data_IF_243991567762
#
_entry.id   IF_243991567762
#
_cell.length_a   1.000
_cell.length_b   1.000
_cell.length_c   1.000
_cell.angle_alpha   90.00
_cell.angle_beta   90.00
_cell.angle_gamma   90.00
#
_symmetry.space_group_name_H-M   'P 1'
#
loop_
_entity.id
_entity.type
_entity.pdbx_description
1 polymer ?
#
# COMPACT_ATOMS: atom_id res chain seq x y z
N UNK A 1 -3.71 8.30 -47.85
CA UNK A 1 -2.65 7.89 -47.88
C UNK A 1 -1.18 8.53 -46.99
N UNK A 2 -0.93 8.42 -46.14
CA UNK A 2 -0.22 9.63 -45.18
C UNK A 2 0.25 8.69 -43.77
N UNK A 3 1.29 7.46 -43.55
CA UNK A 3 1.24 7.00 -42.44
C UNK A 3 2.04 7.88 -41.31
N UNK A 4 1.35 8.07 -40.51
CA UNK A 4 2.47 8.70 -39.17
C UNK A 4 2.63 7.50 -38.33
N UNK A 5 3.60 6.93 -38.40
CA UNK A 5 4.28 5.88 -37.14
C UNK A 5 4.80 7.39 -36.06
N UNK A 6 4.66 7.24 -35.16
CA UNK A 6 4.96 7.96 -34.05
C UNK A 6 6.24 6.69 -33.53
N UNK A 7 7.69 6.91 -33.30
CA UNK A 7 8.05 5.76 -32.71
C UNK A 7 8.29 6.47 -31.54
N UNK A 8 7.98 5.62 -30.55
CA UNK A 8 7.99 5.88 -29.08
C UNK A 8 9.55 6.18 -28.52
N UNK A 9 9.76 7.03 -28.44
CA UNK A 9 11.31 7.30 -28.04
C UNK A 9 11.47 6.17 -26.34
N UNK A 10 11.95 4.76 -26.49
CA UNK A 10 12.13 3.90 -25.38
C UNK A 10 13.37 5.15 -24.69
N UNK A 11 13.32 5.44 -23.76
CA UNK A 11 14.38 6.01 -22.93
C UNK A 11 15.46 4.95 -22.93
N UNK A 12 16.22 4.96 -23.50
CA UNK A 12 17.50 4.06 -23.24
C UNK A 12 18.37 4.40 -22.45
N UNK A 13 17.92 3.80 -21.15
CA UNK A 13 18.92 3.64 -19.90
C UNK A 13 20.60 3.48 -20.63
N UNK A 14 21.71 4.08 -19.83
CA UNK A 14 22.60 3.72 -20.66
C UNK A 14 23.20 2.74 -20.05
N UNK A 15 24.63 1.99 -20.93
CA UNK A 15 24.74 0.89 -20.10
C UNK A 15 25.43 0.41 -19.13
N UNK A 16 25.71 1.62 -18.40
CA UNK A 16 26.20 2.07 -16.77
C UNK A 16 24.78 1.81 -15.67
N UNK A 17 24.02 2.42 -16.10
CA UNK A 17 22.89 2.29 -15.35
C UNK A 17 22.56 0.71 -15.39
N UNK A 18 22.18 -0.02 -16.30
CA UNK A 18 21.49 -1.40 -16.04
C UNK A 18 22.72 -2.19 -15.53
N UNK A 19 24.09 -2.13 -15.54
CA UNK A 19 25.15 -2.39 -14.73
C UNK A 19 25.26 -2.51 -13.28
N UNK A 20 24.66 -1.02 -12.86
CA UNK A 20 24.38 -0.68 -11.84
C UNK A 20 23.28 -1.45 -10.73
N UNK A 21 22.35 -1.43 -11.93
CA UNK A 21 21.00 -2.21 -11.40
C UNK A 21 21.05 -3.84 -11.25
N UNK A 22 22.05 -4.36 -12.22
CA UNK A 22 22.04 -5.82 -12.44
C UNK A 22 23.00 -6.38 -10.71
N UNK A 23 24.29 -5.33 -10.82
CA UNK A 23 25.12 -5.42 -8.80
C UNK A 23 24.02 -5.08 -8.15
N UNK A 24 23.15 -4.43 -7.82
CA UNK A 24 22.08 -3.97 -6.59
C UNK A 24 21.27 -5.43 -7.02
N UNK A 25 20.95 -5.39 -7.57
CA UNK A 25 20.06 -6.76 -7.20
C UNK A 25 20.74 -8.37 -6.97
N UNK A 26 22.06 -8.16 -7.55
CA UNK A 26 23.18 -9.27 -7.30
C UNK A 26 22.73 -9.25 -5.90
N UNK A 27 23.48 -8.09 -5.10
CA UNK A 27 23.65 -7.63 -3.82
C UNK A 27 22.77 -8.02 -2.97
N UNK A 28 21.41 -7.64 -3.44
CA UNK A 28 20.16 -8.05 -2.31
C UNK A 28 20.01 -9.22 -2.35
N UNK A 29 20.29 -10.02 -3.57
CA UNK A 29 19.84 -11.60 -2.87
C UNK A 29 20.73 -12.25 -2.74
N UNK A 30 22.21 -11.72 -2.76
CA UNK A 30 23.18 -12.44 -1.82
C UNK A 30 23.08 -12.67 -0.42
N UNK A 31 22.31 -10.84 0.08
CA UNK A 31 22.50 -10.42 1.30
C UNK A 31 21.09 -11.47 1.87
N UNK A 32 19.72 -11.11 1.03
CA UNK A 32 18.56 -11.75 1.74
C UNK A 32 19.31 -13.79 1.34
N UNK A 33 19.95 -14.23 0.45
CA UNK A 33 20.30 -15.57 0.83
C UNK A 33 20.88 -15.73 2.24
N UNK A 34 21.98 -15.40 2.52
CA UNK A 34 22.44 -14.86 3.51
C UNK A 34 22.10 -14.84 5.10
N UNK A 35 20.84 -14.06 5.10
CA UNK A 35 20.25 -14.17 6.02
C UNK A 35 19.14 -14.81 6.36
N UNK A 36 18.50 -15.62 5.22
CA UNK A 36 17.45 -16.77 5.24
C UNK A 36 18.25 -18.31 5.63
N UNK A 37 19.79 -17.98 5.01
CA UNK A 37 20.93 -19.31 5.67
C UNK A 37 20.70 -19.42 7.18
N UNK A 38 21.30 -17.87 7.67
CA UNK A 38 20.93 -17.72 9.05
C UNK A 38 20.40 -18.08 9.67
N UNK A 39 18.70 -17.72 9.62
CA UNK A 39 17.44 -18.29 9.92
C UNK A 39 17.39 -19.55 9.71
N UNK A 40 17.40 -20.42 8.38
CA UNK A 40 17.42 -21.54 8.68
C UNK A 40 18.52 -22.52 9.26
N UNK A 41 19.86 -22.39 9.42
CA UNK A 41 20.38 -22.87 10.40
C UNK A 41 20.22 -22.78 11.97
N UNK A 42 19.48 -21.55 12.14
CA UNK A 42 18.76 -21.29 13.70
C UNK A 42 17.76 -22.61 13.93
N UNK A 43 16.93 -22.25 12.73
CA UNK A 43 16.06 -23.13 13.11
C UNK A 43 15.82 -24.50 13.10
N UNK A 44 16.87 -24.73 12.07
CA UNK A 44 17.13 -26.39 11.50
C UNK A 44 17.55 -26.82 13.11
N UNK A 45 18.64 -26.41 14.09
CA UNK A 45 19.57 -26.54 15.14
C UNK A 45 18.85 -26.98 16.06
N UNK A 46 17.38 -25.54 16.31
CA UNK A 46 16.72 -25.81 17.18
C UNK A 46 15.56 -26.71 17.47
N UNK A 47 14.90 -27.31 15.78
CA UNK A 47 13.82 -28.39 15.98
C UNK A 47 14.84 -29.88 16.20
N UNK A 48 15.95 -29.61 15.72
CA UNK A 48 16.68 -31.21 15.60
C UNK A 48 16.87 -31.24 17.05
N UNK A 49 17.29 -30.67 17.97
CA UNK A 49 17.05 -30.73 19.11
C UNK A 49 16.61 -31.41 19.71
N UNK A 50 15.06 -31.66 19.49
CA UNK A 50 13.95 -32.32 19.54
C UNK A 50 13.62 -33.33 19.13
N UNK A 51 13.39 -32.96 18.07
CA UNK A 51 12.67 -34.25 16.73
C UNK A 51 13.56 -34.40 15.89
N UNK A 52 13.86 -36.08 15.36
CA UNK A 52 14.77 -36.16 14.49
C UNK A 52 14.20 -35.75 12.82
N UNK A 53 14.69 -34.70 12.19
CA UNK A 53 14.50 -34.40 11.23
C UNK A 53 15.41 -34.26 9.87
N UNK A 54 14.99 -34.80 9.11
CA UNK A 54 15.89 -34.73 7.55
C UNK A 54 16.94 -33.61 7.29
N UNK A 55 17.81 -33.61 7.11
CA UNK A 55 18.43 -32.34 6.58
C UNK A 55 18.15 -31.79 5.34
N UNK A 56 18.26 -32.63 4.61
CA UNK A 56 17.73 -32.41 3.08
C UNK A 56 16.58 -32.15 2.95
N UNK A 57 15.38 -32.52 3.39
CA UNK A 57 14.32 -32.16 3.46
C UNK A 57 13.74 -31.23 4.09
N UNK A 58 14.31 -30.89 5.38
CA UNK A 58 14.12 -29.27 5.71
C UNK A 58 14.65 -28.21 5.23
N UNK A 59 15.92 -28.98 4.26
CA UNK A 59 16.44 -27.32 3.59
C UNK A 59 15.66 -27.40 1.92
N UNK A 60 15.33 -28.32 1.56
CA UNK A 60 13.87 -28.06 0.54
C UNK A 60 12.88 -27.44 1.04
N UNK A 61 12.33 -27.56 1.93
CA UNK A 61 11.12 -26.74 2.14
C UNK A 61 11.34 -25.55 2.38
N UNK A 62 12.44 -25.16 3.51
CA UNK A 62 12.98 -23.98 3.83
C UNK A 62 12.85 -22.94 2.44
N UNK A 63 14.09 -23.40 1.46
CA UNK A 63 14.42 -23.08 0.42
C UNK A 63 13.42 -22.46 -0.30
N UNK A 64 12.11 -23.61 -0.75
CA UNK A 64 11.42 -23.54 -1.43
C UNK A 64 10.08 -22.57 -1.08
N UNK A 65 10.06 -22.13 0.37
CA UNK A 65 9.30 -20.70 0.99
C UNK A 65 10.60 -19.56 0.62
N UNK A 66 11.84 -19.53 0.86
CA UNK A 66 12.40 -18.20 0.92
C UNK A 66 12.46 -18.12 -0.51
N UNK A 67 12.57 -18.65 -1.72
CA UNK A 67 12.53 -18.91 -3.06
C UNK A 67 11.08 -18.57 -3.53
N UNK A 68 10.41 -18.76 -3.17
CA UNK A 68 8.76 -18.73 -3.78
C UNK A 68 8.39 -17.26 -4.52
N UNK A 69 8.53 -15.88 -3.50
CA UNK A 69 8.32 -14.50 -3.46
C UNK A 69 8.93 -14.24 -5.25
N UNK A 70 10.79 -14.59 -5.09
CA UNK A 70 11.43 -14.36 -6.20
C UNK A 70 10.92 -15.11 -7.31
N UNK A 71 11.13 -16.25 -7.60
CA UNK A 71 9.98 -17.03 -8.58
C UNK A 71 9.58 -17.03 -8.94
N UNK A 72 8.03 -16.38 -8.19
CA UNK A 72 6.79 -16.00 -8.62
C UNK A 72 6.85 -14.80 -9.35
N UNK A 73 7.48 -13.92 -8.79
CA UNK A 73 7.88 -12.49 -9.58
C UNK A 73 8.52 -12.34 -10.92
N UNK A 74 9.66 -13.04 -11.11
CA UNK A 74 10.52 -13.10 -11.78
C UNK A 74 10.04 -14.00 -12.75
N UNK A 75 9.25 -15.11 -13.16
CA UNK A 75 8.70 -16.23 -13.61
C UNK A 75 6.88 -15.51 -14.20
N UNK A 76 6.56 -14.25 -13.53
CA UNK A 76 5.33 -13.95 -13.49
C UNK A 76 4.41 -13.90 -15.09
N UNK A 77 5.50 -13.94 -16.09
CA UNK A 77 5.07 -13.86 -17.50
C UNK A 77 4.64 -15.36 -18.11
N UNK A 78 5.29 -15.93 -17.27
CA UNK A 78 5.76 -17.51 -17.84
C UNK A 78 4.74 -18.50 -17.27
N UNK A 79 4.69 -18.22 -16.25
CA UNK A 79 3.46 -18.83 -15.15
C UNK A 79 2.01 -18.87 -15.37
N UNK A 80 1.09 -20.20 -15.32
CA UNK A 80 0.04 -20.10 -15.18
C UNK A 80 -0.61 -19.19 -14.18
N UNK A 81 -1.65 -18.53 -14.16
CA UNK A 81 -2.11 -17.78 -13.09
C UNK A 81 -2.44 -18.05 -11.69
N UNK A 82 -2.63 -19.47 -11.53
CA UNK A 82 -2.99 -19.85 -10.31
C UNK A 82 -1.29 -20.29 -9.53
N UNK A 83 -0.77 -20.82 -10.30
CA UNK A 83 0.59 -20.98 -10.03
C UNK A 83 1.23 -19.75 -9.49
N UNK A 84 1.23 -18.74 -10.25
CA UNK A 84 1.84 -17.29 -9.84
C UNK A 84 1.17 -16.95 -8.76
N UNK A 85 -0.33 -17.03 -8.53
CA UNK A 85 -0.94 -16.40 -7.42
C UNK A 85 -0.47 -17.41 -5.75
N UNK A 86 -0.39 -18.66 -5.92
CA UNK A 86 0.12 -19.49 -4.94
C UNK A 86 1.34 -19.28 -4.64
N UNK A 87 2.26 -18.80 -5.20
CA UNK A 87 3.88 -18.81 -5.15
C UNK A 87 3.92 -17.25 -4.60
N UNK A 88 3.14 -15.99 -5.03
CA UNK A 88 3.66 -14.69 -4.96
C UNK A 88 2.22 -14.59 -3.58
N UNK A 89 1.77 -15.27 -2.78
CA UNK A 89 1.00 -15.80 -1.93
C UNK A 89 1.64 -16.02 -0.84
N UNK A 90 2.29 -17.40 -0.75
CA UNK A 90 2.91 -18.14 0.10
C UNK A 90 4.48 -17.48 0.37
N UNK A 91 5.08 -16.84 -0.35
CA UNK A 91 6.21 -16.09 -0.78
C UNK A 91 6.31 -14.76 0.49
N UNK A 92 4.95 -14.17 -0.07
CA UNK A 92 4.41 -12.87 0.73
C UNK A 92 4.39 -13.07 2.09
N UNK A 93 3.78 -14.57 2.68
CA UNK A 93 3.78 -14.36 3.81
C UNK A 93 4.86 -15.07 4.59
N UNK A 94 5.78 -15.51 3.89
CA UNK A 94 7.32 -15.53 3.97
C UNK A 94 8.06 -14.37 4.53
N UNK A 95 8.07 -13.84 3.24
CA UNK A 95 8.48 -12.34 3.55
C UNK A 95 8.27 -11.64 4.84
N UNK A 96 6.90 -11.41 5.03
CA UNK A 96 6.64 -11.20 6.43
C UNK A 96 7.23 -11.93 7.40
N UNK A 97 7.03 -13.29 7.52
CA UNK A 97 7.38 -14.38 8.21
C UNK A 97 9.35 -13.84 8.64
N UNK A 98 10.27 -13.76 7.71
CA UNK A 98 11.16 -13.51 7.13
C UNK A 98 11.91 -12.32 8.51
N UNK A 99 10.75 -11.51 8.32
CA UNK A 99 11.16 -9.62 9.12
C UNK A 99 11.03 -10.56 10.11
N UNK A 100 10.78 -10.83 11.04
CA UNK A 100 9.57 -11.62 12.21
C UNK A 100 11.16 -12.30 12.92
N UNK A 101 11.14 -13.36 12.00
CA UNK A 101 12.32 -15.17 12.66
C UNK A 101 13.09 -14.07 12.48
N UNK A 102 14.06 -12.90 11.63
CA UNK A 102 14.98 -12.39 11.90
C UNK A 102 15.48 -11.76 13.07
N UNK A 103 14.53 -10.83 13.36
CA UNK A 103 14.57 -10.05 14.28
C UNK A 103 14.36 -11.15 15.84
N UNK A 104 13.58 -11.46 15.76
CA UNK A 104 13.77 -12.88 17.22
C UNK A 104 15.16 -13.65 16.93
N UNK A 105 15.37 -14.05 16.08
CA UNK A 105 16.92 -14.91 16.39
C UNK A 105 18.05 -13.98 16.69
N UNK A 106 17.97 -12.69 16.14
CA UNK A 106 19.27 -11.50 16.47
C UNK A 106 18.84 -11.08 17.83
N UNK A 107 17.70 -10.89 18.56
CA UNK A 107 17.17 -10.52 19.70
C UNK A 107 17.75 -11.82 20.47
N UNK A 108 17.45 -12.88 20.35
CA UNK A 108 17.80 -14.25 21.35
C UNK A 108 19.33 -14.43 20.91
N UNK A 109 19.83 -14.44 20.23
CA UNK A 109 21.52 -14.38 19.93
C UNK A 109 22.77 -13.49 20.96
N UNK A 110 21.81 -12.24 20.55
CA UNK A 110 22.60 -11.11 21.60
C UNK A 110 22.08 -11.34 23.25
N UNK A 111 20.94 -11.57 23.48
CA UNK A 111 20.59 -12.06 24.96
C UNK A 111 21.48 -13.26 25.11
N UNK A 112 21.41 -14.21 24.31
CA UNK A 112 22.57 -15.39 24.66
C UNK A 112 23.83 -15.40 24.50
N UNK A 113 24.12 -14.23 23.66
CA UNK A 113 25.80 -13.79 24.50
C UNK A 113 25.80 -13.45 25.62
N UNK A 114 25.10 -12.18 25.77
CA UNK A 114 25.13 -11.33 26.68
C UNK A 114 25.11 -12.13 28.26
N UNK A 115 24.07 -13.14 28.16
CA UNK A 115 23.60 -13.96 29.27
C UNK A 115 24.65 -15.03 29.22
N UNK A 116 25.39 -15.77 28.53
CA UNK A 116 26.56 -16.43 28.58
C UNK A 116 27.81 -15.29 29.25
N UNK A 117 27.85 -14.12 29.28
CA UNK A 117 28.92 -13.42 29.35
C UNK A 117 28.61 -12.97 30.71
N UNK A 118 27.68 -13.22 31.17
CA UNK A 118 27.40 -12.42 32.49
C UNK A 118 26.85 -14.09 33.44
N UNK A 119 27.04 -15.23 32.65
CA UNK A 119 26.81 -16.39 33.41
C UNK A 119 24.87 -16.56 33.96
N UNK A 120 24.08 -15.54 33.53
CA UNK A 120 22.50 -15.35 33.99
C UNK A 120 22.00 -16.63 32.94
N UNK A 121 22.09 -17.05 32.08
CA UNK A 121 21.30 -17.84 31.37
C UNK A 121 21.20 -19.17 32.63
N UNK A 122 19.94 -19.81 32.62
CA UNK A 122 19.14 -20.40 33.61
C UNK A 122 19.16 -21.51 33.04
N UNK A 123 19.96 -22.80 33.92
CA UNK A 123 19.85 -24.17 33.29
C UNK A 123 19.07 -24.82 32.40
N UNK A 124 17.61 -24.18 32.54
CA UNK A 124 16.53 -25.24 31.90
C UNK A 124 16.34 -24.50 30.44
N UNK A 125 17.25 -23.46 30.30
CA UNK A 125 17.30 -22.57 28.52
C UNK A 125 18.51 -23.47 28.25
N UNK A 126 19.05 -23.34 28.78
CA UNK A 126 20.56 -23.99 28.66
C UNK A 126 20.52 -25.31 27.65
N UNK A 127 19.80 -26.13 28.48
CA UNK A 127 19.22 -27.50 28.36
C UNK A 127 18.32 -28.08 27.19
N UNK A 128 17.17 -26.99 27.02
CA UNK A 128 16.28 -27.01 26.08
C UNK A 128 16.22 -25.89 25.14
N UNK A 129 17.09 -25.89 24.31
CA UNK A 129 17.58 -24.73 23.18
C UNK A 129 15.88 -25.07 21.91
N UNK A 130 15.05 -26.24 22.14
CA UNK A 130 14.29 -26.69 21.11
C UNK A 130 13.11 -25.64 21.39
N UNK A 131 12.93 -25.28 22.55
CA UNK A 131 11.72 -24.31 23.46
C UNK A 131 11.45 -23.50 22.79
N UNK A 132 12.85 -22.69 23.00
CA UNK A 132 12.94 -21.14 22.11
C UNK A 132 12.77 -21.18 20.92
N UNK A 133 12.97 -22.03 19.65
CA UNK A 133 12.88 -22.17 18.43
C UNK A 133 11.26 -22.61 18.32
N UNK A 134 10.56 -22.99 18.99
CA UNK A 134 8.97 -23.81 19.06
C UNK A 134 8.62 -22.21 19.40
N UNK A 135 8.56 -21.99 20.62
CA UNK A 135 8.11 -20.29 20.69
C UNK A 135 8.39 -19.55 20.22
N UNK A 136 9.40 -19.56 19.09
CA UNK A 136 9.68 -18.34 18.09
C UNK A 136 8.86 -18.73 16.87
N UNK A 137 8.60 -19.81 16.59
CA UNK A 137 7.74 -20.14 15.72
C UNK A 137 6.51 -19.64 15.91
N UNK A 138 5.79 -19.96 16.57
CA UNK A 138 4.76 -19.96 17.74
C UNK A 138 4.10 -18.88 17.95
N UNK A 139 5.27 -17.88 17.62
CA UNK A 139 5.24 -16.23 18.15
C UNK A 139 5.05 -15.69 16.51
N UNK A 140 5.70 -16.11 15.93
CA UNK A 140 6.05 -15.73 14.63
C UNK A 140 4.66 -16.08 13.68
N UNK A 141 3.85 -17.35 14.32
CA UNK A 141 2.64 -17.95 13.82
C UNK A 141 1.43 -17.00 14.12
N UNK A 142 1.32 -16.61 15.54
CA UNK A 142 0.11 -15.97 15.92
C UNK A 142 0.34 -14.07 15.22
N UNK A 143 1.69 -13.82 15.41
CA UNK A 143 1.88 -12.62 14.53
C UNK A 143 1.21 -12.27 13.16
N UNK A 144 0.94 -13.71 12.33
CA UNK A 144 1.09 -13.75 11.16
C UNK A 144 -0.17 -13.58 11.17
N UNK A 145 -0.73 -14.71 11.95
CA UNK A 145 -2.67 -14.91 11.97
C UNK A 145 -3.14 -13.45 12.48
N UNK A 146 -2.59 -12.79 13.39
CA UNK A 146 -3.18 -11.66 13.82
C UNK A 146 -3.28 -10.50 12.66
N UNK A 147 -1.93 -10.44 11.90
CA UNK A 147 -1.86 -9.69 10.64
C UNK A 147 -2.28 -9.82 9.59
N UNK A 148 -2.87 -10.98 9.47
CA UNK A 148 -3.82 -11.47 8.32
C UNK A 148 -4.92 -11.08 8.58
N UNK A 149 -5.92 -11.23 10.31
CA UNK A 149 -7.13 -10.75 10.48
C UNK A 149 -7.23 -9.19 10.05
N UNK A 150 -6.31 -8.28 10.64
CA UNK A 150 -5.86 -7.05 10.57
C UNK A 150 -5.97 -6.19 8.87
N UNK A 151 -5.08 -7.33 8.02
CA UNK A 151 -5.00 -7.12 6.49
C UNK A 151 -6.53 -7.58 5.86
N UNK A 152 -7.58 -8.08 6.30
CA UNK A 152 -8.48 -8.76 5.90
C UNK A 152 -9.96 -7.82 6.33
N UNK A 153 -9.77 -8.12 7.50
CA UNK A 153 -10.96 -7.37 8.26
C UNK A 153 -10.99 -5.34 8.34
N UNK A 154 -11.88 -4.50 7.25
CA UNK A 154 -11.41 -3.38 7.68
C UNK A 154 -12.20 -3.23 8.81
N UNK A 155 -11.61 -1.90 9.08
CA UNK A 155 -11.83 -0.87 10.23
C UNK A 155 -12.72 0.38 9.66
N UNK A 156 -13.22 1.06 9.78
CA UNK A 156 -13.94 2.60 9.31
C UNK A 156 -13.57 3.42 10.61
N UNK A 157 -12.49 4.20 9.89
CA UNK A 157 -12.15 5.41 10.73
C UNK A 157 -12.62 6.85 10.29
N UNK A 158 -13.56 7.34 11.37
CA UNK A 158 -14.02 8.39 11.51
C UNK A 158 -13.64 9.91 12.17
N UNK A 159 -13.59 10.77 10.78
CA UNK A 159 -12.79 12.35 11.09
C UNK A 159 -13.67 13.36 11.17
N UNK A 160 -13.80 13.86 12.31
CA UNK A 160 -14.71 15.38 11.75
C UNK A 160 -13.50 16.48 11.29
N UNK A 161 -13.85 17.17 10.56
CA UNK A 161 -13.18 18.00 9.94
C UNK A 161 -13.91 19.71 9.70
N UNK A 162 -12.87 20.87 10.32
CA UNK A 162 -13.93 22.11 10.00
C UNK A 162 -12.93 22.63 8.91
N UNK A 163 -13.99 23.21 7.92
CA UNK A 163 -13.34 24.03 7.11
C UNK A 163 -14.18 25.47 7.59
N UNK A 164 -13.33 26.57 7.30
CA UNK A 164 -13.35 27.67 7.95
C UNK A 164 -13.92 28.74 6.59
N UNK A 165 -14.37 27.99 6.06
CA UNK A 165 -15.48 28.52 4.19
C UNK A 165 -16.32 28.41 4.60
N UNK A 166 -17.36 29.31 3.48
CA UNK A 166 -18.80 28.89 2.94
C UNK A 166 -18.78 27.84 1.78
N UNK A 167 -19.22 26.79 1.89
CA UNK A 167 -19.78 26.08 0.60
C UNK A 167 -21.34 26.27 0.17
N UNK A 168 -21.31 27.86 -0.74
CA UNK A 168 -22.76 27.69 -0.64
C UNK A 168 -23.88 27.69 0.43
N UNK A 169 -24.82 26.05 -0.26
CA UNK A 169 -26.06 26.08 0.72
C UNK A 169 -25.70 24.82 1.38
N UNK A 170 -24.47 24.03 0.95
CA UNK A 170 -23.63 22.84 1.59
C UNK A 170 -23.35 23.34 3.41
N UNK A 171 -23.75 22.53 4.10
CA UNK A 171 -23.66 22.93 5.41
C UNK A 171 -22.22 22.37 6.00
N UNK A 172 -22.58 20.66 5.70
CA UNK A 172 -22.28 19.65 5.99
C UNK A 172 -21.85 18.52 4.71
N UNK A 173 -20.81 17.79 4.64
CA UNK A 173 -21.08 16.93 3.78
C UNK A 173 -20.22 14.89 4.91
N UNK A 174 -21.21 14.42 4.49
CA UNK A 174 -20.84 12.99 4.72
C UNK A 174 -19.71 12.44 3.59
N UNK A 175 -18.64 12.17 3.43
CA UNK A 175 -17.91 11.46 2.31
C UNK A 175 -17.24 10.25 2.94
N UNK A 176 -16.94 9.42 1.81
CA UNK A 176 -16.25 8.39 2.37
C UNK A 176 -14.62 8.52 1.52
N UNK A 177 -13.56 8.08 2.14
CA UNK A 177 -12.62 7.49 1.79
C UNK A 177 -12.03 6.75 1.56
N UNK A 178 -11.79 5.53 0.61
CA UNK A 178 -10.59 4.80 0.49
C UNK A 178 -9.88 4.88 -0.80
N UNK A 179 -8.14 4.18 -0.21
CA UNK A 179 -7.34 4.25 -0.62
C UNK A 179 -6.14 2.49 -0.91
N UNK A 180 -5.51 2.78 -1.26
CA UNK A 180 -4.38 1.29 -1.71
C UNK A 180 -5.55 0.09 -1.95
N UNK A 181 -6.32 0.05 -2.76
CA UNK A 181 -7.03 -1.49 -2.57
C UNK A 181 -6.18 -2.68 -3.33
N UNK A 182 -5.36 -2.02 -4.35
CA UNK A 182 -4.41 -3.22 -4.91
C UNK A 182 -4.63 -4.45 -5.47
N UNK A 183 -6.35 -4.16 -6.40
CA UNK A 183 -6.33 -5.41 -7.23
C UNK A 183 -5.68 -5.84 -8.12
N UNK A 184 -5.42 -6.86 -7.91
CA UNK A 184 -5.01 -7.81 -8.57
C UNK A 184 -5.11 -9.38 -8.42
N UNK A 185 -3.74 -10.11 -8.62
CA UNK A 185 -3.47 -11.41 -8.09
C UNK A 185 -4.33 -11.62 -6.88
N UNK A 186 -4.17 -11.09 -5.95
CA UNK A 186 -4.37 -11.64 -4.22
C UNK A 186 -5.41 -10.48 -3.59
N UNK A 187 -5.86 -9.23 -4.47
CA UNK A 187 -6.83 -9.06 -3.79
C UNK A 187 -7.40 -8.75 -4.74
N UNK A 188 -9.07 -9.30 -4.54
CA UNK A 188 -10.11 -9.77 -5.79
C UNK A 188 -11.30 -9.06 -5.87
N UNK A 189 -12.54 -9.06 -6.71
CA UNK A 189 -13.26 -9.02 -6.90
C UNK A 189 -14.46 -8.59 -5.49
N UNK A 190 -14.50 -9.80 -4.73
CA UNK A 190 -15.07 -9.60 -3.54
C UNK A 190 -14.50 -8.53 -2.27
N UNK A 191 -13.31 -8.52 -2.60
CA UNK A 191 -12.35 -7.61 -1.79
C UNK A 191 -13.50 -6.16 -2.45
N UNK A 192 -13.43 -5.63 -3.46
CA UNK A 192 -13.98 -4.49 -3.71
C UNK A 192 -15.33 -4.04 -3.58
N UNK A 193 -16.62 -5.53 -3.67
CA UNK A 193 -17.50 -5.62 -3.65
C UNK A 193 -17.86 -5.16 -1.54
N UNK A 194 -16.80 -5.76 -1.14
CA UNK A 194 -17.08 -5.56 0.35
C UNK A 194 -16.93 -4.03 0.80
N UNK A 195 -15.58 -3.34 -0.17
CA UNK A 195 -15.64 -1.97 0.19
C UNK A 195 -16.91 -1.21 -0.59
N UNK A 196 -17.22 -1.61 -1.41
CA UNK A 196 -18.60 -0.84 -1.92
C UNK A 196 -19.62 -0.89 -1.30
N UNK A 197 -19.81 -2.08 -0.32
CA UNK A 197 -20.98 -2.45 0.38
C UNK A 197 -21.08 -1.47 1.66
N UNK A 198 -19.35 -1.11 2.33
CA UNK A 198 -19.47 -0.44 3.68
C UNK A 198 -19.57 0.52 3.49
N UNK A 199 -18.89 1.24 2.06
CA UNK A 199 -19.23 2.66 1.50
C UNK A 199 -20.37 3.02 1.33
N UNK A 200 -21.47 2.42 0.70
CA UNK A 200 -22.52 2.53 0.54
C UNK A 200 -23.46 2.36 2.04
N UNK A 201 -23.07 2.19 2.83
CA UNK A 201 -23.79 1.82 4.43
C UNK A 201 -23.41 2.55 5.44
N UNK A 202 -22.53 3.96 4.37
CA UNK A 202 -22.20 4.86 5.35
C UNK A 202 -22.81 6.23 5.05
N UNK A 203 -23.85 6.11 3.63
CA UNK A 203 -24.96 6.76 3.15
C UNK A 203 -23.66 8.28 2.84
N UNK A 204 -22.87 8.06 1.95
CA UNK A 204 -21.77 9.47 1.63
C UNK A 204 -22.74 10.32 0.59
N UNK A 205 -21.96 11.30 0.75
CA UNK A 205 -22.57 12.07 -0.29
C UNK A 205 -21.12 12.33 -1.35
N UNK A 206 -20.32 11.73 -0.89
CA UNK A 206 -19.17 12.03 -2.22
C UNK A 206 -18.29 10.40 -1.77
N UNK A 207 -17.15 10.28 -2.52
CA UNK A 207 -16.76 9.12 -2.32
C UNK A 207 -15.27 9.49 -2.99
N UNK A 208 -13.80 9.31 -2.54
CA UNK A 208 -13.28 9.94 -3.20
C UNK A 208 -12.30 8.40 -2.55
N UNK A 209 -11.70 7.72 -3.93
CA UNK A 209 -10.96 7.00 -4.40
C UNK A 209 -8.91 7.22 -4.35
N UNK A 210 -8.17 7.66 -3.18
CA UNK A 210 -7.12 8.15 -3.52
C UNK A 210 -5.94 7.41 -3.56
N UNK A 211 -6.40 7.06 -5.24
CA UNK A 211 -4.85 6.26 -5.96
C UNK A 211 -4.50 4.71 -5.32
N UNK A 212 -3.96 3.57 -6.13
CA UNK A 212 -3.72 2.58 -5.89
C UNK A 212 -4.65 1.58 -6.14
N UNK A 213 -5.59 1.69 -6.96
CA UNK A 213 -6.76 0.93 -6.85
C UNK A 213 -5.98 -0.60 -7.55
N UNK A 214 -5.28 -0.43 -8.75
CA UNK A 214 -4.62 -1.46 -9.49
C UNK A 214 -3.43 -1.84 -8.64
N UNK A 215 -3.23 -3.10 -8.75
CA UNK A 215 -1.68 -3.97 -8.41
C UNK A 215 -0.67 -4.09 -9.62
N UNK A 216 0.29 -3.24 -9.63
CA UNK A 216 0.68 -3.17 -10.91
C UNK A 216 0.27 -3.58 -12.10
N UNK A 217 -0.76 -4.83 -12.33
CA UNK A 217 -0.68 -5.51 -13.65
C UNK A 217 -2.56 -4.93 -13.89
N UNK A 218 -3.00 -4.85 -14.70
CA UNK A 218 -4.40 -5.04 -15.65
C UNK A 218 -4.86 -6.12 -15.66
N UNK A 219 -4.03 -7.02 -16.35
CA UNK A 219 -4.74 -8.03 -16.93
C UNK A 219 -5.74 -8.95 -15.71
N UNK A 220 -5.08 -9.14 -14.83
CA UNK A 220 -6.20 -9.69 -13.53
C UNK A 220 -7.73 -9.13 -13.34
N UNK A 221 -7.60 -8.02 -13.26
CA UNK A 221 -8.51 -6.89 -13.20
C UNK A 221 -9.50 -6.66 -14.10
N UNK A 222 -9.07 -6.98 -15.38
CA UNK A 222 -9.84 -7.45 -16.99
C UNK A 222 -10.40 -8.74 -17.19
N UNK A 223 -9.92 -9.70 -16.62
CA UNK A 223 -10.43 -10.94 -16.65
C UNK A 223 -11.27 -11.50 -15.71
N UNK A 224 -11.06 -10.74 -14.52
CA UNK A 224 -12.40 -11.03 -13.11
C UNK A 224 -13.32 -9.98 -13.23
N UNK A 225 -13.50 -8.79 -14.10
CA UNK A 225 -13.98 -7.68 -14.44
C UNK A 225 -14.49 -7.04 -12.87
N UNK A 226 -13.12 -6.97 -12.37
CA UNK A 226 -13.29 -6.72 -11.07
C UNK A 226 -14.02 -5.17 -10.72
N UNK A 227 -13.73 -3.99 -11.77
CA UNK A 227 -14.07 -2.67 -11.75
C UNK A 227 -15.85 -2.70 -11.85
N UNK A 228 -16.49 -3.96 -12.31
CA UNK A 228 -18.01 -3.77 -12.16
C UNK A 228 -18.37 -3.18 -11.12
N UNK A 229 -17.70 -3.91 -10.19
CA UNK A 229 -18.22 -3.38 -8.50
C UNK A 229 -18.10 -2.32 -7.99
N UNK A 230 -17.27 -1.08 -8.76
CA UNK A 230 -17.65 0.62 -8.69
C UNK A 230 -19.19 0.86 -8.97
N UNK A 231 -19.76 0.24 -9.75
CA UNK A 231 -20.79 0.99 -10.46
C UNK A 231 -21.79 0.88 -9.07
N UNK A 232 -21.84 -0.47 -8.39
CA UNK A 232 -22.12 0.33 -6.94
C UNK A 232 -22.49 0.97 -6.17
N UNK A 233 -21.66 2.01 -6.35
CA UNK A 233 -21.17 3.10 -5.44
C UNK A 233 -22.15 4.09 -5.32
N UNK A 234 -22.87 4.65 -4.24
CA UNK A 234 -24.18 5.56 -4.66
C UNK A 234 -23.71 6.78 -3.28
N UNK A 235 -23.80 7.82 -4.43
CA UNK A 235 -22.86 9.22 -3.68
C UNK A 235 -23.62 10.45 -4.77
N UNK A 236 -24.48 10.96 -3.91
CA UNK A 236 -25.25 12.31 -4.37
C UNK A 236 -24.51 12.88 -5.03
N UNK A 237 -23.30 13.37 -4.88
CA UNK A 237 -21.92 14.49 -5.39
C UNK A 237 -20.82 13.34 -6.45
N UNK A 238 -21.05 12.03 -6.64
CA UNK A 238 -20.48 11.39 -7.39
C UNK A 238 -19.08 10.64 -6.92
N UNK A 239 -18.39 9.79 -6.95
CA UNK A 239 -16.69 9.24 -7.11
C UNK A 239 -16.43 9.83 -7.60
N UNK A 240 -15.07 10.01 -7.32
CA UNK A 240 -13.87 10.58 -7.61
C UNK A 240 -12.73 9.67 -7.64
N UNK A 241 -12.12 9.55 -8.23
CA UNK A 241 -10.44 8.64 -8.19
C UNK A 241 -9.60 9.56 -8.69
N UNK A 242 -8.29 9.52 -8.47
CA UNK A 242 -6.70 9.47 -8.75
C UNK A 242 -6.02 8.76 -8.86
N UNK A 243 -4.94 8.86 -9.57
CA UNK A 243 -3.93 7.43 -10.14
C UNK A 243 -2.97 7.30 -8.49
N UNK A 244 -2.70 6.51 -8.58
CA UNK A 244 -1.43 6.57 -7.63
C UNK A 244 -0.44 5.94 -8.23
N UNK A 245 1.03 5.71 -7.59
CA UNK A 245 2.04 4.96 -8.30
C UNK A 245 1.64 3.38 -9.02
N UNK A 246 1.44 2.86 -8.46
CA UNK A 246 0.73 1.42 -8.98
C UNK A 246 0.39 1.84 -10.54
N UNK A 247 -0.90 2.76 -10.66
CA UNK A 247 -1.44 2.49 -11.66
C UNK A 247 -0.20 3.18 -12.74
N UNK A 248 0.60 3.62 -12.41
CA UNK A 248 2.04 4.13 -13.61
C UNK A 248 3.11 2.97 -13.59
N UNK A 249 2.98 1.89 -12.88
CA UNK A 249 3.72 0.93 -12.66
C UNK A 249 3.02 -0.46 -13.66
N UNK A 250 2.37 -0.62 -13.96
CA UNK A 250 1.79 -0.89 -14.74
C UNK A 250 1.44 -1.03 -16.40
N UNK A 251 2.21 0.28 -17.11
CA UNK A 251 2.24 1.27 -18.00
C UNK A 251 1.37 0.73 -18.80
N UNK A 252 -0.26 1.08 -18.28
CA UNK A 252 -1.42 1.06 -18.92
C UNK A 252 -2.38 1.85 -18.21
N UNK A 253 -1.81 2.98 -17.50
CA UNK A 253 -2.44 4.15 -16.73
C UNK A 253 -3.90 4.51 -17.66
N UNK A 254 -3.42 4.65 -19.00
CA UNK A 254 -4.95 5.45 -19.45
C UNK A 254 -5.88 4.41 -19.53
N UNK A 255 -5.61 3.11 -20.29
CA UNK A 255 -6.03 1.92 -20.19
C UNK A 255 -7.08 1.84 -18.78
N UNK A 256 -6.00 1.92 -17.59
CA UNK A 256 -7.32 2.05 -16.38
C UNK A 256 -7.84 2.82 -15.81
N UNK A 257 -7.59 4.33 -16.35
CA UNK A 257 -8.35 5.35 -16.05
C UNK A 257 -10.02 5.26 -17.27
N UNK A 258 -9.68 5.03 -18.35
CA UNK A 258 -10.47 4.68 -19.34
C UNK A 258 -11.66 3.49 -18.74
N UNK A 259 -11.13 2.38 -18.09
CA UNK A 259 -11.69 1.08 -17.76
C UNK A 259 -12.57 2.03 -16.35
N UNK A 260 -12.33 2.96 -15.24
CA UNK A 260 -12.32 3.53 -14.42
C UNK A 260 -13.81 4.30 -14.87
N UNK A 261 -13.48 5.15 -15.40
CA UNK A 261 -14.38 6.28 -16.16
C UNK A 261 -15.82 5.75 -17.12
N UNK A 262 -15.51 3.98 -17.26
CA UNK A 262 -16.56 3.55 -17.96
C UNK A 262 -18.22 3.37 -16.56
N UNK A 263 -17.03 2.52 -15.08
CA UNK A 263 -17.94 2.68 -14.00
C UNK A 263 -18.57 3.50 -13.82
N UNK A 264 -18.93 5.12 -14.32
CA UNK A 264 -19.42 6.03 -13.82
C UNK A 264 -18.35 7.02 -12.67
N UNK A 265 -17.60 6.45 -12.17
CA UNK A 265 -16.03 7.28 -11.65
C UNK A 265 -15.33 8.65 -12.23
N UNK A 266 -15.60 9.76 -11.46
CA UNK A 266 -15.06 10.62 -12.40
C UNK A 266 -13.35 10.65 -12.50
N UNK A 267 -12.60 10.48 -13.17
CA UNK A 267 -11.15 10.20 -12.93
C UNK A 267 -10.69 11.73 -13.27
N UNK A 268 -9.48 12.42 -11.95
CA UNK A 268 -9.30 13.39 -11.72
C UNK A 268 -7.90 13.19 -11.78
N UNK A 269 -7.26 13.69 -13.18
CA UNK A 269 -5.69 13.61 -13.24
C UNK A 269 -4.96 14.92 -14.15
N UNK A 270 -4.56 15.85 -12.29
CA UNK A 270 -4.29 17.28 -13.05
C UNK A 270 -5.45 18.17 -13.27
N UNK A 271 -6.66 17.79 -12.90
CA UNK A 271 -7.98 18.31 -12.98
C UNK A 271 -8.84 18.70 -11.86
N UNK A 272 -9.19 20.47 -12.11
CA UNK A 272 -9.94 20.76 -11.07
C UNK A 272 -11.42 20.82 -11.82
N UNK A 273 -12.67 20.13 -10.82
CA UNK A 273 -13.49 20.43 -10.49
C UNK A 273 -14.49 21.23 -9.63
N UNK A 274 -15.54 22.17 -9.80
CA UNK A 274 -16.52 22.18 -9.50
C UNK A 274 -18.24 21.91 -8.85
N UNK A 275 -18.18 21.73 -7.78
CA UNK A 275 -19.57 21.41 -7.68
C UNK A 275 -20.36 21.63 -6.82
N UNK A 276 -21.33 22.11 -7.65
CA UNK A 276 -22.67 22.74 -7.36
C UNK A 276 -22.38 24.51 -7.07
N UNK A 277 -21.50 24.93 -7.46
CA UNK A 277 -20.83 26.22 -7.06
C UNK A 277 -20.26 26.45 -5.96
N UNK A 278 -20.32 25.38 -4.82
CA UNK A 278 -19.88 25.43 -3.61
C UNK A 278 -18.65 24.98 -2.97
N UNK A 279 -18.30 24.07 -3.84
CA UNK A 279 -16.69 23.72 -3.16
C UNK A 279 -15.81 23.07 -4.85
N UNK A 280 -14.70 23.40 -4.73
CA UNK A 280 -13.36 22.61 -5.55
C UNK A 280 -12.84 21.25 -4.97
N UNK A 281 -12.93 20.21 -6.06
CA UNK A 281 -12.10 18.75 -5.95
C UNK A 281 -10.83 18.81 -6.98
N UNK A 282 -9.66 19.20 -6.16
CA UNK A 282 -8.50 19.19 -7.44
C UNK A 282 -7.73 17.38 -7.28
N UNK A 283 -8.08 16.93 -8.68
CA UNK A 283 -7.42 16.25 -8.69
C UNK A 283 -5.78 15.77 -8.96
N UNK A 284 -4.84 15.42 -8.02
CA UNK A 284 -2.95 15.63 -9.19
C UNK A 284 -2.87 14.20 -9.35
N UNK A 285 -2.30 14.23 -10.77
CA UNK A 285 -1.81 13.19 -11.15
C UNK A 285 -0.16 12.60 -10.34
N UNK A 286 -0.18 11.52 -9.84
CA UNK A 286 1.13 10.87 -9.18
C UNK A 286 2.24 11.34 -9.51
N UNK A 287 3.20 11.67 -8.29
CA UNK A 287 4.72 11.53 -8.88
C UNK A 287 5.13 11.38 -9.62
N UNK A 288 5.42 9.85 -9.51
CA UNK A 288 5.53 8.71 -10.28
C UNK A 288 5.04 8.72 -11.69
N UNK A 289 4.18 9.57 -12.24
CA UNK A 289 3.71 9.52 -13.29
C UNK A 289 4.28 10.51 -14.27
N UNK A 290 5.79 11.03 -13.93
CA UNK A 290 6.98 11.22 -14.71
C UNK A 290 7.73 9.94 -15.35
N UNK A 291 7.79 8.64 -15.05
CA UNK A 291 8.75 7.75 -14.74
C UNK A 291 7.41 7.30 -16.56
N UNK A 292 6.25 6.95 -16.49
CA UNK A 292 5.77 6.63 -17.54
C UNK A 292 5.03 8.05 -18.75
N UNK A 293 6.23 8.92 -18.67
CA UNK A 293 5.93 10.13 -19.44
C UNK A 293 4.73 11.38 -19.04
N UNK A 294 3.86 11.25 -17.94
CA UNK A 294 3.39 12.39 -17.73
C UNK A 294 3.94 13.13 -16.87
N UNK A 295 3.54 14.94 -17.32
CA UNK A 295 4.42 15.59 -16.62
C UNK A 295 3.34 16.39 -15.65
N UNK A 296 3.18 15.65 -14.21
CA UNK A 296 2.73 16.17 -13.24
C UNK A 296 2.55 18.10 -13.35
N UNK A 297 1.45 18.33 -13.30
CA UNK A 297 0.68 19.84 -12.92
C UNK A 297 1.51 20.43 -11.57
N UNK A 298 1.63 21.88 -11.43
CA UNK A 298 2.08 22.28 -10.20
C UNK A 298 0.43 22.46 -9.51
N UNK A 299 0.43 22.72 -8.52
CA UNK A 299 -0.73 23.10 -7.58
C UNK A 299 -1.30 24.34 -8.11
N UNK A 300 -0.45 25.60 -7.82
CA UNK A 300 -0.78 26.69 -8.79
C UNK A 300 -1.02 26.76 -10.10
N UNK A 301 -0.98 25.98 -10.68
CA UNK A 301 -1.42 25.62 -12.24
C UNK A 301 -2.50 25.38 -12.10
N UNK A 302 -3.14 24.37 -11.44
CA UNK A 302 -4.48 23.68 -11.29
C UNK A 302 -5.41 24.73 -10.28
N UNK A 303 -4.98 25.01 -9.55
CA UNK A 303 -5.87 26.27 -8.89
C UNK A 303 -5.91 27.67 -9.56
N UNK A 304 -5.73 27.88 -10.55
CA UNK A 304 -5.71 29.18 -11.63
C UNK A 304 -7.07 28.92 -12.39
N UNK A 305 -7.51 30.32 -11.94
CA UNK A 305 -8.86 30.18 -12.21
C UNK A 305 -10.09 30.22 -11.06
N UNK A 306 -9.56 29.26 -9.92
CA UNK A 306 -10.34 28.46 -8.56
C UNK A 306 -10.65 29.74 -7.67
N UNK A 307 -11.58 30.25 -7.39
CA UNK A 307 -12.42 30.96 -6.31
C UNK A 307 -11.20 30.23 -5.22
N UNK A 308 -10.75 30.67 -4.32
CA UNK A 308 -10.50 30.00 -3.55
C UNK A 308 -11.32 30.81 -2.03
N UNK A 309 -12.09 31.43 -2.33
CA UNK A 309 -12.99 31.55 -0.92
C UNK A 309 -13.78 30.54 -0.84
N UNK A 310 -14.27 30.18 -1.62
CA UNK A 310 -14.97 28.20 -1.59
C UNK A 310 -13.66 27.33 -1.12
N UNK A 311 -14.37 26.41 -0.43
CA UNK A 311 -13.99 25.07 -0.14
C UNK A 311 -13.30 24.31 -1.43
N UNK A 312 -11.80 24.27 -0.94
CA UNK A 312 -10.66 23.66 -1.77
C UNK A 312 -10.29 22.13 -1.48
N UNK A 313 -11.08 21.08 -1.76
CA UNK A 313 -10.10 19.96 -1.42
C UNK A 313 -9.32 18.79 -2.54
N UNK A 314 -8.10 18.92 -2.09
CA UNK A 314 -6.97 18.54 -2.92
C UNK A 314 -6.68 17.03 -2.61
N UNK A 315 -7.06 15.75 -3.93
CA UNK A 315 -6.77 14.29 -3.85
C UNK A 315 -5.52 14.56 -4.63
N UNK A 316 -4.68 14.05 -3.94
CA UNK A 316 -2.92 13.70 -3.55
C UNK A 316 -2.78 12.60 -2.91
N UNK A 317 -1.96 11.49 -3.92
CA UNK A 317 -2.12 9.86 -3.46
C UNK A 317 -0.69 10.02 -2.14
N UNK A 318 0.36 10.64 -2.63
CA UNK A 318 1.67 10.81 -1.76
C UNK A 318 1.42 11.98 -1.05
N UNK A 319 1.59 11.82 0.38
CA UNK A 319 1.52 13.08 1.73
C UNK A 319 2.90 13.64 1.49
N UNK A 320 3.40 14.04 0.63
CA UNK A 320 4.58 14.73 0.18
C UNK A 320 4.27 16.43 -0.02
N UNK A 321 5.32 17.15 0.17
CA UNK A 321 5.38 18.46 -0.06
C UNK A 321 4.40 18.92 0.10
N UNK A 322 4.09 19.07 1.57
CA UNK A 322 2.77 19.81 2.24
C UNK A 322 2.66 21.16 2.39
N UNK A 323 3.90 21.93 2.25
CA UNK A 323 4.15 23.17 1.83
C UNK A 323 3.09 24.24 1.18
N UNK A 324 2.89 23.17 -0.17
CA UNK A 324 2.64 23.23 -1.37
C UNK A 324 1.19 23.61 -1.31
N UNK A 325 0.43 22.51 -0.89
CA UNK A 325 -1.06 22.81 -0.37
C UNK A 325 -1.34 23.94 0.70
N UNK A 326 -0.25 23.60 1.68
CA UNK A 326 -0.34 25.00 2.67
C UNK A 326 -0.45 26.45 2.09
N UNK A 327 0.46 26.77 1.37
CA UNK A 327 0.76 27.92 0.62
C UNK A 327 -0.11 28.39 -0.72
N UNK A 328 -0.55 27.17 -0.70
CA UNK A 328 -1.80 28.22 -2.12
C UNK A 328 -3.27 27.58 -0.89
N UNK A 329 -3.51 27.52 0.20
CA UNK A 329 -4.66 27.83 0.79
C UNK A 329 -5.84 26.58 0.25
N UNK A 330 -5.41 25.53 0.29
CA UNK A 330 -6.19 24.51 0.14
C UNK A 330 -6.13 24.02 1.51
N UNK A 331 -7.91 23.80 1.76
CA UNK A 331 -8.47 23.66 2.91
C UNK A 331 -8.19 21.80 3.58
N UNK A 332 -8.39 20.90 2.60
CA UNK A 332 -8.54 19.24 3.13
C UNK A 332 -7.34 18.95 2.13
N UNK A 333 -6.67 18.37 2.10
CA UNK A 333 -5.40 17.25 1.30
C UNK A 333 -5.97 15.93 2.08
N UNK A 334 -6.41 14.56 0.48
CA UNK A 334 -6.87 13.36 1.09
C UNK A 334 -5.59 12.35 0.11
N UNK A 335 -4.87 11.66 1.01
CA UNK A 335 -3.57 10.95 0.50
C UNK A 335 -4.04 9.44 0.94
N UNK A 336 -3.01 8.59 0.80
CA UNK A 336 -3.25 7.20 0.73
C UNK A 336 -1.71 6.89 1.04
N UNK A 337 -0.91 5.94 0.16
CA UNK A 337 0.78 5.82 -0.70
C UNK A 337 1.04 4.63 0.98
N UNK A 338 1.29 5.38 2.19
CA UNK A 338 2.31 4.77 2.89
C UNK A 338 2.11 3.96 3.77
N UNK A 339 0.76 2.98 3.46
CA UNK A 339 0.07 2.47 4.19
C UNK A 339 0.39 2.08 5.73
N UNK A 340 0.94 3.38 6.45
CA UNK A 340 1.63 3.13 7.69
C UNK A 340 2.50 2.01 7.63
N UNK A 341 3.50 1.92 6.57
CA UNK A 341 4.56 0.66 6.81
C UNK A 341 4.06 -0.21 6.47
N UNK A 342 3.04 -0.59 6.72
CA UNK A 342 1.86 -2.00 6.68
C UNK A 342 2.22 -3.03 7.55
N UNK A 343 3.64 -3.09 7.90
CA UNK A 343 4.12 -4.23 9.29
C UNK A 343 5.27 -3.48 9.69
N UNK A 344 5.08 -3.71 11.41
CA UNK A 344 6.44 -3.20 11.93
C UNK A 344 7.68 -4.30 11.55
N UNK A 345 8.83 -3.39 11.43
CA UNK A 345 9.28 -2.01 11.92
C UNK A 345 9.47 -1.39 10.63
N UNK A 346 8.54 -1.35 9.68
CA UNK A 346 8.66 -0.67 8.14
C UNK A 346 7.81 0.73 8.64
N UNK A 347 6.79 0.78 9.81
CA UNK A 347 6.09 1.65 10.05
C UNK A 347 6.61 2.90 10.64
N UNK A 348 8.23 2.51 11.32
CA UNK A 348 9.02 3.55 11.91
C UNK A 348 9.70 3.95 10.80
N UNK A 349 10.17 3.59 9.69
CA UNK A 349 10.73 3.88 8.20
C UNK A 349 9.55 5.22 7.57
N UNK A 350 8.31 4.98 7.35
CA UNK A 350 7.35 5.80 6.96
C UNK A 350 7.35 6.95 8.25
N UNK A 351 7.26 6.66 9.21
CA UNK A 351 6.88 8.12 10.30
C UNK A 351 8.31 8.68 10.13
N UNK A 352 9.56 8.56 9.51
CA UNK A 352 10.32 8.81 9.41
C UNK A 352 10.40 9.96 8.00
N UNK A 353 10.38 9.50 7.35
CA UNK A 353 9.87 9.61 6.18
C UNK A 353 9.05 10.74 5.36
N UNK A 354 7.91 10.98 6.40
CA UNK A 354 6.55 11.49 6.29
C UNK A 354 6.04 12.25 7.50
N UNK A 355 5.86 13.95 7.17
CA UNK A 355 5.18 14.66 8.32
C UNK A 355 3.96 13.68 8.92
N UNK A 356 2.91 13.27 8.32
CA UNK A 356 2.15 12.38 8.80
C UNK A 356 1.91 11.26 7.53
N UNK A 357 2.54 9.92 7.96
CA UNK A 357 2.62 8.93 7.36
C UNK A 357 1.09 8.06 7.49
N UNK A 358 0.25 8.68 8.67
CA UNK A 358 -1.06 7.75 8.83
C UNK A 358 -1.91 8.65 9.66
N UNK A 359 -3.43 8.55 9.63
CA UNK A 359 -3.97 9.34 10.33
C UNK A 359 -4.39 10.98 10.01
N UNK A 360 -4.67 12.04 10.89
CA UNK A 360 -5.22 13.11 10.67
C UNK A 360 -4.03 14.64 11.40
N UNK A 361 -3.62 15.07 10.40
CA UNK A 361 -2.96 16.51 10.88
C UNK A 361 -3.97 17.47 10.22
N UNK A 362 -4.06 18.56 11.43
CA UNK A 362 -4.43 19.65 11.30
C UNK A 362 -3.50 21.13 12.00
N UNK A 363 -3.30 22.12 10.42
CA UNK A 363 -2.41 22.93 10.87
C UNK A 363 -2.70 24.30 9.93
N UNK A 364 -3.14 24.99 10.94
CA UNK A 364 -3.85 26.24 11.01
C UNK A 364 -5.49 26.09 9.81
N UNK A 365 -5.46 26.44 8.77
CA UNK A 365 -6.92 26.27 7.96
C UNK A 365 -6.69 24.83 7.34
N UNK A 366 -5.12 24.37 7.02
CA UNK A 366 -4.95 23.12 6.43
C UNK A 366 -5.79 21.96 7.45
N UNK A 367 -6.14 20.45 6.60
CA UNK A 367 -6.62 19.69 7.09
C UNK A 367 -5.82 18.41 6.48
N UNK A 368 -4.95 17.91 7.06
CA UNK A 368 -4.85 16.44 6.08
C UNK A 368 -5.28 15.00 6.56
N UNK A 369 -5.96 14.51 5.71
CA UNK A 369 -6.17 12.93 6.15
C UNK A 369 -4.86 12.21 5.27
N UNK A 370 -4.50 10.78 5.69
CA UNK A 370 -3.50 10.04 5.08
C UNK A 370 -4.23 8.66 5.72
N UNK A 371 -4.61 7.88 4.39
CA UNK A 371 -5.14 6.60 4.74
C UNK A 371 -4.10 5.64 4.99
N UNK A 372 -3.80 4.72 5.85
CA UNK A 372 -3.18 3.38 5.90
C UNK A 372 -4.05 2.63 4.74
N UNK A 373 -4.89 2.69 4.07
CA UNK A 373 -4.94 1.82 2.70
C UNK A 373 -5.98 0.75 2.87
N UNK A 374 -7.44 0.01 2.21
CA UNK A 374 -8.39 -0.69 1.96
C UNK A 374 -7.49 -2.14 2.06
N UNK A 375 -6.59 -1.92 0.82
CA UNK A 375 -5.71 -3.23 0.94
C UNK A 375 -4.45 -3.28 1.35
N UNK A 376 -3.77 -4.75 0.68
CA UNK A 376 -2.25 -4.66 0.93
C UNK A 376 -1.61 -4.80 -0.41
N UNK A 377 -0.25 -4.40 -0.36
CA UNK A 377 1.11 -4.71 -1.41
C UNK A 377 1.90 -5.69 -1.51
N UNK A 378 1.71 -6.82 -1.76
CA UNK A 378 2.74 -8.40 -1.43
C UNK A 378 1.77 -8.89 -0.12
N UNK A 379 2.87 -9.55 0.83
CA UNK A 379 2.37 -10.04 1.62
C UNK A 379 0.74 -9.44 2.56
N UNK A 380 -0.90 -10.36 2.48
CA UNK A 380 -2.01 -10.00 3.14
C UNK A 380 -1.72 -10.12 4.46
N UNK A 381 -0.77 -8.99 5.57
CA UNK A 381 -0.11 -8.76 6.32
C UNK A 381 -0.47 -7.66 7.17
N UNK A 382 -0.56 -7.04 7.84
CA UNK A 382 -0.85 -5.88 8.42
C UNK A 382 -0.47 -5.93 9.71
N UNK A 383 0.36 -5.54 10.38
CA UNK A 383 0.99 -5.36 12.08
C UNK A 383 1.29 -3.71 12.40
N UNK A 384 0.48 -3.35 13.26
CA UNK A 384 0.83 -1.97 13.80
C UNK A 384 -0.24 -1.00 12.87
N UNK A 385 -1.20 -1.29 11.80
CA UNK A 385 -1.91 -0.55 11.33
C UNK A 385 -3.48 -2.29 11.14
N UNK A 386 -4.31 -1.36 10.74
CA UNK A 386 -5.52 -2.44 10.51
C UNK A 386 -5.85 -2.11 9.05
N UNK A 387 -6.48 -2.70 7.59
CA UNK A 387 -7.21 -2.04 6.85
C UNK A 387 -8.29 -1.20 6.93
N UNK A 388 -8.37 -0.11 6.29
CA UNK A 388 -9.56 0.74 6.52
C UNK A 388 -9.93 1.51 5.39
N UNK A 389 -11.65 2.24 5.87
CA UNK A 389 -12.12 2.84 5.00
C UNK A 389 -12.34 3.97 5.89
N UNK A 390 -11.98 4.96 5.48
CA UNK A 390 -12.26 6.58 6.08
C UNK A 390 -13.79 6.96 6.20
N UNK A 391 -14.46 7.69 7.00
CA UNK A 391 -15.77 8.49 7.18
C UNK A 391 -15.19 9.17 7.58
N UNK A 392 -15.57 10.78 6.22
CA UNK A 392 -15.16 12.10 6.62
C UNK A 392 -16.70 12.77 6.71
N UNK A 393 -16.67 13.49 8.11
CA UNK A 393 -17.93 14.53 8.53
C UNK A 393 -17.52 15.85 8.14
N UNK A 394 -17.23 16.46 7.32
CA UNK A 394 -17.04 17.88 6.78
C UNK A 394 -18.18 18.86 7.09
N UNK A 395 -17.78 20.00 7.97
CA UNK A 395 -18.70 20.91 8.24
C UNK A 395 -17.41 22.49 7.63
N UNK A 396 -19.21 23.48 7.10
CA UNK A 396 -18.40 24.50 6.68
C UNK A 396 -18.91 25.61 7.17
N UNK A 397 -18.15 26.20 7.93
CA UNK A 397 -18.69 27.91 8.30
C UNK A 397 -20.02 28.67 7.74
N UNK A 398 -20.57 28.78 8.68
CA UNK A 398 -21.82 29.64 7.92
C UNK A 398 -21.50 31.19 7.36
#
# INVERSE_FOLDING_TARGET
MGKYLTKKKVKHMNKRGYIMQFIFIGVFVIIYGLLNYYIGIRGYNGISAKIPVNRLLYWIIFVFFAASYIIGMAARNHLPETVGRILNTVGGYWIAAFVYLLGFVVIIDILGFIGRKLDMIPGIIKNNTWFIAFAVIAAVAILLAVGTYNAIVPKISEYDIKVNKKAGNIKQLKCAMISDIHLGEIVGRDRLRNAVELINGMEPDMVFITGDLIDGSVKPVKNGNMLEELKGIKARFGAYFITGNHEHYSNAVEEITEMIEETGVTVLRDKTVKINDSLYIVGREDMDGQRSGHKRAGLTELLEGVDTSLPVIVLDHQPSKLDEPRKAGVDLQLSGHTHAGQFFPASLVTNMMFEEDFGYLKDGGFNLVVSCGYGTWGPTVRIGSQSEIIKLNIAFTE
#
